data_IF_890124266060
#
_entry.id   IF_890124266060
#
_cell.length_a   1.000
_cell.length_b   1.000
_cell.length_c   1.000
_cell.angle_alpha   90.00
_cell.angle_beta   90.00
_cell.angle_gamma   90.00
#
_symmetry.space_group_name_H-M   'P 1'
#
loop_
_entity.id
_entity.type
_entity.pdbx_description
1 polymer ?
#
# COMPACT_ATOMS: atom_id res chain seq x y z
N UNK A 1 -31.47 25.64 18.81
CA UNK A 1 -30.07 26.43 18.22
C UNK A 1 -29.63 25.03 16.81
N UNK A 2 -28.92 25.36 16.49
CA UNK A 2 -29.16 26.42 15.06
C UNK A 2 -28.67 25.29 13.56
N UNK A 3 -29.62 25.02 12.96
CA UNK A 3 -29.29 25.93 11.78
C UNK A 3 -27.84 26.52 10.89
N UNK A 4 -27.47 25.84 9.65
CA UNK A 4 -28.15 26.28 8.24
C UNK A 4 -26.61 25.87 7.62
N UNK A 5 -26.99 25.36 6.25
CA UNK A 5 -26.43 25.98 4.85
C UNK A 5 -25.28 25.21 4.92
N UNK A 6 -24.94 24.93 3.50
CA UNK A 6 -25.64 24.92 2.04
C UNK A 6 -24.81 24.71 0.72
N UNK A 7 -25.40 24.33 -0.36
CA UNK A 7 -24.96 24.73 -1.32
C UNK A 7 -23.37 24.37 -2.23
N UNK A 8 -23.29 23.69 -2.87
CA UNK A 8 -22.82 23.43 -4.49
C UNK A 8 -23.62 23.14 -5.37
N UNK A 9 -24.22 24.54 -6.16
CA UNK A 9 -24.53 24.29 -7.47
C UNK A 9 -23.74 25.41 -8.34
N UNK A 10 -23.40 25.24 -9.55
CA UNK A 10 -23.44 25.98 -11.04
C UNK A 10 -21.72 25.05 -11.47
N UNK A 11 -21.42 25.39 -12.93
CA UNK A 11 -22.73 25.78 -13.72
C UNK A 11 -21.57 25.52 -15.23
N UNK A 12 -22.50 24.55 -16.44
CA UNK A 12 -23.13 25.03 -17.51
C UNK A 12 -21.53 25.53 -17.92
N UNK A 13 -20.72 25.70 -19.26
CA UNK A 13 -21.52 26.13 -20.62
C UNK A 13 -21.99 25.46 -22.11
N UNK A 14 -22.73 25.48 -22.67
CA UNK A 14 -22.95 25.22 -24.17
C UNK A 14 -21.91 25.85 -25.28
N UNK A 15 -21.89 24.80 -26.30
CA UNK A 15 -21.72 25.40 -27.53
C UNK A 15 -21.94 23.95 -28.54
N UNK A 16 -22.63 24.31 -29.38
CA UNK A 16 -22.59 23.53 -30.93
C UNK A 16 -21.82 22.93 -31.88
N UNK A 17 -22.48 22.06 -32.55
CA UNK A 17 -21.89 21.66 -34.11
C UNK A 17 -20.70 20.64 -34.39
N UNK A 18 -20.38 19.86 -35.02
CA UNK A 18 -21.63 19.46 -36.50
C UNK A 18 -21.26 18.73 -36.59
N UNK A 19 -22.02 17.31 -37.17
CA UNK A 19 -21.70 16.34 -38.29
C UNK A 19 -22.15 14.95 -38.06
N UNK A 20 -23.72 15.09 -39.23
CA UNK A 20 -24.05 13.85 -40.23
C UNK A 20 -24.55 12.10 -38.67
N UNK A 21 -25.76 12.73 -38.60
CA UNK A 21 -26.68 12.73 -39.51
C UNK A 21 -27.38 11.16 -40.53
N UNK A 22 -27.91 10.64 -40.38
CA UNK A 22 -28.47 9.82 -41.17
C UNK A 22 -28.02 7.73 -40.92
N UNK A 23 -28.72 7.10 -40.53
CA UNK A 23 -29.18 5.80 -41.10
C UNK A 23 -30.40 5.30 -40.03
N UNK A 24 -31.40 5.21 -40.51
CA UNK A 24 -32.29 3.96 -39.83
C UNK A 24 -33.58 4.45 -39.19
N UNK A 25 -34.69 5.13 -40.12
CA UNK A 25 -36.27 4.90 -40.34
C UNK A 25 -36.73 5.50 -41.64
N UNK A 26 -37.51 4.86 -42.65
CA UNK A 26 -38.26 4.78 -43.33
C UNK A 26 -38.98 3.52 -44.04
N UNK A 27 -39.64 2.50 -43.46
CA UNK A 27 -40.56 1.56 -44.16
C UNK A 27 -41.77 2.36 -44.83
N UNK A 28 -41.66 1.64 -45.78
CA UNK A 28 -43.15 2.25 -46.59
C UNK A 28 -43.53 1.35 -46.56
N UNK A 29 -45.23 1.36 -45.96
CA UNK A 29 -46.29 0.56 -46.22
C UNK A 29 -46.77 0.35 -47.82
N UNK A 30 -48.13 -0.01 -47.90
CA UNK A 30 -48.62 0.02 -49.11
C UNK A 30 -49.69 0.62 -49.98
N UNK A 31 -49.19 1.57 -50.85
CA UNK A 31 -50.25 2.36 -51.75
C UNK A 31 -50.05 2.44 -52.85
N UNK A 32 -50.77 2.04 -53.81
CA UNK A 32 -51.08 2.88 -54.97
C UNK A 32 -50.11 3.58 -56.04
N UNK A 33 -49.80 3.41 -57.32
CA UNK A 33 -49.26 4.00 -58.07
C UNK A 33 -49.48 2.50 -59.36
N UNK A 34 -50.72 2.17 -59.83
CA UNK A 34 -51.54 2.91 -61.29
C UNK A 34 -50.27 2.44 -62.23
N UNK A 35 -50.75 1.87 -62.63
CA UNK A 35 -50.54 0.73 -64.28
C UNK A 35 -50.49 2.23 -65.18
N UNK A 36 -49.41 3.53 -65.63
CA UNK A 36 -49.80 4.02 -66.62
C UNK A 36 -49.19 3.17 -67.90
N UNK A 37 -50.44 2.69 -68.38
CA UNK A 37 -50.72 2.32 -69.85
C UNK A 37 -50.65 3.41 -70.67
N UNK A 38 -49.23 3.30 -71.36
CA UNK A 38 -49.35 4.51 -72.40
C UNK A 38 -50.17 4.54 -73.72
N UNK A 39 -50.69 5.78 -73.95
CA UNK A 39 -51.71 5.96 -74.78
C UNK A 39 -51.58 5.34 -76.21
N UNK A 40 -52.75 4.32 -76.38
CA UNK A 40 -52.71 4.30 -78.17
C UNK A 40 -53.21 5.37 -78.87
N UNK A 41 -52.30 5.42 -80.06
CA UNK A 41 -52.27 6.22 -80.89
C UNK A 41 -53.36 5.82 -82.43
N UNK A 42 -54.26 6.61 -82.28
CA UNK A 42 -55.50 6.09 -83.23
C UNK A 42 -55.15 6.61 -84.72
N UNK A 43 -55.61 6.10 -85.67
CA UNK A 43 -55.46 6.44 -87.18
C UNK A 43 -55.75 7.95 -87.49
N UNK A 44 -54.72 8.26 -88.12
CA UNK A 44 -54.94 8.49 -89.48
C UNK A 44 -53.64 9.47 -90.23
N UNK A 45 -53.23 8.67 -91.36
CA UNK A 45 -52.85 9.73 -92.73
C UNK A 45 -51.77 8.57 -93.24
N UNK A 46 -52.27 8.17 -94.29
CA UNK A 46 -51.48 7.38 -95.44
C UNK A 46 -50.23 8.71 -96.02
N UNK A 47 -49.42 8.32 -95.78
CA UNK A 47 -48.06 9.40 -96.05
C UNK A 47 -47.05 7.28 -96.96
N UNK A 48 -47.71 6.83 -97.95
CA UNK A 48 -46.96 5.75 -98.94
C UNK A 48 -45.80 6.81 -99.09
N UNK A 49 -44.62 6.01 -98.17
CA UNK A 49 -43.21 6.16 -98.89
C UNK A 49 -42.83 4.93 -99.74
N UNK A 50 -42.40 5.91 -100.77
CA UNK A 50 -42.20 4.86 -101.78
C UNK A 50 -41.63 3.88 -101.92
N UNK A 51 -42.44 2.14 -101.93
CA UNK A 51 -41.73 1.27 -101.92
C UNK A 51 -40.10 1.49 -102.80
N UNK A 52 -39.02 0.98 -101.93
CA UNK A 52 -37.58 1.63 -103.02
C UNK A 52 -38.14 0.35 -104.10
N UNK A 53 -37.14 1.03 -105.08
CA UNK A 53 -37.42 0.28 -106.29
C UNK A 53 -36.60 -1.06 -106.10
N UNK A 54 -36.86 -2.01 -106.96
CA UNK A 54 -36.65 -3.51 -107.06
C UNK A 54 -34.73 -3.71 -106.11
N UNK A 55 -34.60 -3.85 -105.72
CA UNK A 55 -33.39 -3.72 -105.11
C UNK A 55 -32.14 -4.56 -106.25
N UNK A 56 -31.42 -4.18 -106.96
CA UNK A 56 -30.85 -4.72 -107.82
C UNK A 56 -29.86 -6.12 -106.86
N UNK A 57 -29.75 -7.14 -107.75
CA UNK A 57 -28.95 -8.36 -107.23
C UNK A 57 -27.56 -8.28 -106.27
N UNK A 58 -27.17 -6.76 -107.05
CA UNK A 58 -26.01 -6.20 -106.12
C UNK A 58 -26.00 -5.17 -105.49
N UNK A 59 -27.26 -4.90 -105.17
CA UNK A 59 -27.15 -3.64 -103.76
C UNK A 59 -27.72 -4.84 -102.51
N UNK A 60 -28.47 -5.82 -102.98
CA UNK A 60 -28.53 -6.32 -102.21
C UNK A 60 -27.28 -7.64 -101.25
N UNK A 61 -27.01 -7.70 -102.15
CA UNK A 61 -25.52 -8.11 -101.83
C UNK A 61 -24.53 -7.10 -100.86
N UNK A 62 -24.30 -6.16 -101.21
CA UNK A 62 -23.64 -5.12 -100.90
C UNK A 62 -24.59 -4.40 -99.46
N UNK A 63 -25.96 -4.80 -99.20
CA UNK A 63 -26.43 -4.60 -97.60
C UNK A 63 -26.00 -5.76 -96.93
N UNK A 64 -25.94 -7.18 -97.70
CA UNK A 64 -25.81 -8.28 -96.91
C UNK A 64 -24.53 -8.09 -96.06
N UNK A 65 -23.53 -7.81 -97.08
CA UNK A 65 -22.10 -7.47 -96.61
C UNK A 65 -21.71 -6.78 -95.41
N UNK A 66 -22.36 -5.38 -95.41
CA UNK A 66 -22.26 -4.58 -94.44
C UNK A 66 -23.07 -4.69 -93.17
N UNK A 67 -24.03 -5.58 -93.41
CA UNK A 67 -25.09 -6.12 -91.60
C UNK A 67 -24.18 -7.68 -91.65
N UNK A 68 -23.44 -7.94 -92.09
CA UNK A 68 -22.50 -9.30 -92.01
C UNK A 68 -21.63 -8.59 -91.39
N UNK A 69 -20.52 -7.55 -91.43
CA UNK A 69 -19.39 -7.01 -90.97
C UNK A 69 -20.11 -6.12 -89.77
N UNK A 70 -21.42 -5.62 -89.68
CA UNK A 70 -21.73 -4.83 -88.30
C UNK A 70 -21.87 -6.23 -87.32
N UNK A 71 -22.48 -7.34 -87.96
CA UNK A 71 -22.70 -8.54 -86.49
C UNK A 71 -21.86 -9.16 -86.12
N UNK A 72 -20.92 -9.44 -86.86
CA UNK A 72 -19.45 -9.80 -86.71
C UNK A 72 -18.66 -8.64 -85.76
N UNK A 73 -19.05 -7.34 -86.24
CA UNK A 73 -18.50 -6.39 -84.72
C UNK A 73 -19.16 -6.60 -83.86
N UNK A 74 -20.38 -6.96 -83.69
CA UNK A 74 -21.60 -6.75 -82.35
C UNK A 74 -20.78 -8.09 -81.59
N UNK A 75 -20.69 -9.22 -82.40
CA UNK A 75 -19.91 -10.59 -81.71
C UNK A 75 -18.71 -10.03 -81.34
N UNK A 76 -17.88 -9.34 -81.67
CA UNK A 76 -16.65 -9.07 -80.94
C UNK A 76 -16.83 -8.44 -79.95
N UNK A 77 -18.11 -7.30 -79.67
CA UNK A 77 -17.75 -6.70 -78.93
C UNK A 77 -18.53 -7.20 -77.87
N UNK A 78 -19.31 -8.04 -78.41
CA UNK A 78 -20.39 -8.98 -76.80
C UNK A 78 -19.39 -9.76 -76.29
N UNK A 79 -18.30 -10.49 -77.44
CA UNK A 79 -17.13 -11.27 -76.64
C UNK A 79 -16.30 -10.27 -75.66
N UNK A 80 -15.79 -9.08 -75.83
CA UNK A 80 -14.50 -8.43 -75.10
C UNK A 80 -15.74 -8.00 -73.62
N UNK A 81 -17.12 -8.36 -73.93
CA UNK A 81 -18.23 -7.32 -72.26
C UNK A 81 -18.39 -8.80 -71.90
N UNK A 82 -18.43 -9.58 -72.40
CA UNK A 82 -18.05 -11.26 -71.98
C UNK A 82 -16.91 -11.19 -70.74
N UNK A 83 -15.40 -11.24 -71.42
CA UNK A 83 -14.40 -11.51 -71.03
C UNK A 83 -13.93 -10.32 -69.90
N UNK A 84 -14.44 -9.48 -70.32
CA UNK A 84 -14.78 -8.07 -69.13
C UNK A 84 -15.46 -8.42 -68.01
N UNK A 85 -16.46 -8.84 -68.39
CA UNK A 85 -17.34 -9.77 -66.92
C UNK A 85 -16.93 -10.66 -66.33
N UNK A 86 -16.08 -11.50 -66.68
CA UNK A 86 -15.70 -12.33 -65.99
C UNK A 86 -14.19 -11.75 -65.55
N UNK A 87 -13.30 -11.26 -65.86
CA UNK A 87 -12.47 -10.80 -65.20
C UNK A 87 -12.62 -9.46 -64.06
N UNK A 88 -13.40 -9.19 -63.94
CA UNK A 88 -14.36 -8.22 -63.18
C UNK A 88 -15.00 -9.25 -62.03
N UNK A 89 -15.56 -10.18 -62.07
CA UNK A 89 -15.97 -11.48 -61.12
C UNK A 89 -14.83 -11.99 -60.48
N UNK A 90 -13.70 -12.36 -61.34
CA UNK A 90 -12.52 -12.47 -60.93
C UNK A 90 -11.82 -11.79 -59.74
N UNK A 91 -11.69 -10.41 -60.27
CA UNK A 91 -11.30 -9.64 -59.35
C UNK A 91 -11.98 -9.07 -58.15
N UNK A 92 -13.27 -9.39 -58.06
CA UNK A 92 -14.02 -8.77 -57.11
C UNK A 92 -14.09 -10.32 -56.22
N UNK A 93 -14.13 -11.84 -56.39
CA UNK A 93 -14.02 -12.68 -55.67
C UNK A 93 -12.80 -12.74 -55.04
N UNK A 94 -11.48 -12.46 -55.68
CA UNK A 94 -9.95 -12.27 -54.99
C UNK A 94 -10.23 -10.72 -54.34
N UNK A 95 -10.95 -9.86 -54.22
CA UNK A 95 -11.00 -9.15 -53.43
C UNK A 95 -12.07 -9.34 -52.08
N UNK A 96 -13.28 -10.17 -52.53
CA UNK A 96 -13.94 -10.93 -51.18
C UNK A 96 -13.37 -11.56 -50.03
N UNK A 97 -12.04 -12.76 -51.23
CA UNK A 97 -11.08 -13.45 -50.30
C UNK A 97 -10.28 -12.55 -49.69
N UNK A 98 -9.43 -11.64 -49.79
CA UNK A 98 -8.73 -10.90 -49.03
C UNK A 98 -9.33 -10.29 -48.33
N UNK A 99 -10.54 -9.80 -48.15
CA UNK A 99 -11.44 -9.18 -46.75
C UNK A 99 -11.79 -10.59 -45.92
N UNK A 100 -12.27 -11.51 -46.52
CA UNK A 100 -12.23 -12.70 -45.54
C UNK A 100 -10.62 -13.10 -44.19
N UNK A 101 -9.77 -12.76 -45.66
CA UNK A 101 -8.88 -13.13 -44.73
C UNK A 101 -8.51 -11.86 -43.95
N UNK A 102 -8.79 -10.71 -44.12
CA UNK A 102 -7.98 -9.58 -43.38
C UNK A 102 -9.02 -9.62 -41.97
N UNK A 103 -10.58 -9.88 -41.86
CA UNK A 103 -11.46 -10.19 -41.01
C UNK A 103 -11.10 -11.06 -39.95
N UNK A 104 -10.61 -12.59 -40.70
CA UNK A 104 -10.45 -13.37 -39.96
C UNK A 104 -8.86 -13.08 -38.95
N UNK A 105 -7.66 -12.66 -39.48
CA UNK A 105 -6.75 -12.16 -39.11
C UNK A 105 -7.17 -11.07 -37.92
N UNK A 106 -8.24 -10.05 -38.11
CA UNK A 106 -8.70 -9.12 -37.10
C UNK A 106 -9.36 -9.94 -36.08
N UNK A 107 -9.81 -10.75 -35.86
CA UNK A 107 -10.60 -11.90 -34.77
C UNK A 107 -9.77 -12.38 -34.48
N UNK A 108 -8.32 -12.90 -34.90
CA UNK A 108 -7.57 -13.38 -34.27
C UNK A 108 -6.66 -12.71 -33.74
N UNK A 109 -6.47 -11.24 -33.96
CA UNK A 109 -5.63 -10.16 -33.11
C UNK A 109 -6.49 -9.73 -32.06
N UNK A 110 -7.85 -9.82 -32.18
CA UNK A 110 -8.75 -9.62 -30.89
C UNK A 110 -9.02 -10.35 -30.07
N UNK A 111 -9.21 -11.86 -30.10
CA UNK A 111 -8.94 -13.02 -29.19
C UNK A 111 -7.12 -12.65 -28.57
N UNK A 112 -6.29 -12.60 -29.51
CA UNK A 112 -5.33 -12.66 -28.68
C UNK A 112 -5.21 -11.58 -27.59
N UNK A 113 -5.33 -9.98 -28.22
CA UNK A 113 -5.61 -9.10 -27.34
C UNK A 113 -6.66 -9.45 -26.10
N UNK A 114 -7.59 -9.80 -25.74
CA UNK A 114 -8.60 -10.37 -24.82
C UNK A 114 -7.59 -11.47 -23.81
N UNK A 115 -7.15 -12.35 -24.48
CA UNK A 115 -6.35 -13.35 -23.65
C UNK A 115 -4.87 -12.28 -23.02
N UNK A 116 -3.92 -11.48 -23.43
CA UNK A 116 -3.39 -10.65 -23.09
C UNK A 116 -3.70 -10.00 -21.73
N UNK A 117 -5.06 -8.93 -22.39
CA UNK A 117 -5.47 -8.60 -20.81
C UNK A 117 -6.18 -9.01 -20.23
N UNK A 118 -6.42 -10.54 -19.96
CA UNK A 118 -6.55 -11.18 -18.76
C UNK A 118 -5.47 -11.70 -17.95
N UNK A 119 -4.83 -11.87 -18.75
CA UNK A 119 -3.25 -11.91 -18.35
C UNK A 119 -2.70 -10.81 -17.29
N UNK A 120 -3.34 -9.68 -18.00
CA UNK A 120 -2.76 -8.70 -17.15
C UNK A 120 -3.11 -8.26 -15.92
N UNK A 121 -5.12 -8.72 -16.13
CA UNK A 121 -5.87 -8.64 -14.81
C UNK A 121 -4.86 -9.68 -14.06
N UNK A 122 -4.74 -10.54 -14.01
CA UNK A 122 -4.48 -11.64 -13.28
C UNK A 122 -3.26 -11.47 -12.24
N UNK A 123 -2.04 -10.80 -13.31
CA UNK A 123 -0.60 -10.13 -12.95
C UNK A 123 -0.70 -8.98 -12.34
N UNK A 124 -1.81 -8.37 -12.11
CA UNK A 124 -2.01 -7.32 -11.30
C UNK A 124 -3.01 -7.50 -10.04
N UNK A 125 -3.67 -8.68 -9.92
CA UNK A 125 -4.78 -9.21 -8.71
C UNK A 125 -2.98 -9.67 -7.93
N UNK A 126 -2.22 -10.52 -8.32
CA UNK A 126 -1.46 -11.31 -7.98
C UNK A 126 -0.37 -10.16 -7.01
N UNK A 127 -0.37 -8.80 -7.74
CA UNK A 127 0.94 -7.90 -7.66
C UNK A 127 0.66 -7.05 -6.58
N UNK A 128 -1.00 -6.84 -6.06
CA UNK A 128 -1.93 -6.70 -5.22
C UNK A 128 -1.37 -7.74 -3.62
N UNK A 129 -2.45 -8.57 -4.46
CA UNK A 129 -1.84 -9.38 -3.00
C UNK A 129 -0.63 -9.72 -2.28
N UNK A 130 0.74 -9.42 -3.39
CA UNK A 130 2.24 -9.46 -2.75
C UNK A 130 2.48 -8.18 -2.00
N UNK A 131 2.03 -6.95 -2.89
CA UNK A 131 1.88 -5.79 -1.51
C UNK A 131 1.13 -5.69 -0.68
N UNK A 132 0.04 -6.57 -0.83
CA UNK A 132 -1.05 -6.18 0.90
C UNK A 132 0.26 -7.41 1.87
N UNK A 133 0.44 -8.36 1.19
CA UNK A 133 1.45 -9.31 2.09
C UNK A 133 2.71 -8.44 2.68
N UNK A 134 3.35 -7.74 1.84
CA UNK A 134 4.37 -6.96 2.34
C UNK A 134 4.19 -5.83 3.49
N UNK A 135 3.03 -5.30 3.11
CA UNK A 135 2.35 -3.89 4.26
C UNK A 135 2.19 -5.18 5.45
N UNK A 136 1.55 -6.16 5.43
CA UNK A 136 1.44 -7.01 7.08
C UNK A 136 2.63 -7.30 7.44
N UNK A 137 4.02 -7.85 6.52
CA UNK A 137 4.86 -8.16 7.03
C UNK A 137 6.03 -7.20 7.76
N UNK A 138 5.76 -5.95 6.86
CA UNK A 138 6.85 -4.61 7.22
C UNK A 138 5.67 -4.15 8.90
N UNK A 139 4.76 -4.02 8.85
CA UNK A 139 3.95 -4.13 10.24
C UNK A 139 3.91 -5.03 11.23
N UNK A 140 4.19 -6.28 11.00
CA UNK A 140 5.03 -7.22 11.92
C UNK A 140 5.89 -7.29 12.29
N UNK A 141 6.90 -6.98 11.58
CA UNK A 141 8.30 -6.63 11.96
C UNK A 141 8.54 -5.59 12.59
N UNK A 142 7.92 -4.33 12.47
CA UNK A 142 8.06 -3.41 13.13
C UNK A 142 7.39 -3.48 14.60
N UNK A 143 7.00 -4.18 14.77
CA UNK A 143 6.17 -4.57 16.06
C UNK A 143 7.52 -5.54 16.92
N UNK A 144 7.70 -6.17 16.31
CA UNK A 144 8.83 -7.13 16.67
C UNK A 144 10.30 -6.17 17.21
N UNK A 145 10.40 -5.24 16.53
CA UNK A 145 11.43 -4.24 16.67
C UNK A 145 11.48 -4.07 17.82
N UNK A 146 10.09 -3.12 18.03
CA UNK A 146 9.72 -2.54 18.97
C UNK A 146 9.84 -3.15 20.20
N UNK A 147 9.65 -4.49 20.32
CA UNK A 147 9.53 -5.43 20.82
C UNK A 147 10.94 -5.83 21.72
N UNK A 148 12.05 -6.19 21.16
CA UNK A 148 13.20 -6.17 20.99
C UNK A 148 14.03 -5.29 21.46
N UNK A 149 13.19 -3.84 21.23
CA UNK A 149 14.19 -2.89 21.28
C UNK A 149 13.70 -2.10 23.03
N UNK A 150 12.42 -2.77 23.65
CA UNK A 150 11.95 -2.54 24.65
C UNK A 150 12.83 -4.23 25.78
N UNK A 151 12.99 -4.80 25.43
CA UNK A 151 13.65 -6.49 25.61
C UNK A 151 15.12 -5.82 26.07
N UNK A 152 15.54 -4.81 25.09
CA UNK A 152 17.21 -4.42 25.14
C UNK A 152 16.94 -3.52 26.23
N UNK A 153 16.27 -2.31 26.43
CA UNK A 153 16.22 -1.54 27.45
C UNK A 153 16.29 -2.35 29.10
N UNK A 154 15.26 -3.47 28.83
CA UNK A 154 15.00 -3.81 30.45
C UNK A 154 16.27 -4.64 30.85
N UNK A 155 16.84 -5.08 29.56
CA UNK A 155 18.39 -6.00 29.90
C UNK A 155 19.52 -4.95 30.71
N UNK A 156 19.40 -3.59 30.00
CA UNK A 156 20.39 -2.51 30.19
C UNK A 156 19.92 -1.54 31.83
N UNK A 157 18.71 -1.82 31.96
CA UNK A 157 17.94 -1.44 33.05
C UNK A 157 18.14 -2.05 34.23
N UNK A 158 18.21 -3.73 33.98
CA UNK A 158 18.68 -4.76 34.94
C UNK A 158 19.99 -4.92 34.90
N UNK A 159 21.01 -4.55 34.01
CA UNK A 159 22.54 -4.52 33.69
C UNK A 159 22.93 -3.60 34.58
N UNK A 160 22.56 -2.63 34.90
CA UNK A 160 23.01 -1.30 35.65
C UNK A 160 22.58 -1.39 37.16
N UNK A 161 21.69 -2.48 37.87
CA UNK A 161 21.57 -2.61 38.61
C UNK A 161 22.66 -3.79 39.86
N UNK A 162 23.11 -4.75 38.34
CA UNK A 162 23.93 -5.56 38.96
C UNK A 162 25.80 -5.04 39.25
N UNK A 163 25.99 -5.84 39.65
CA UNK A 163 27.63 -5.20 39.95
C UNK A 163 28.62 -5.92 38.58
N UNK A 164 30.09 -5.48 38.46
CA UNK A 164 30.49 -5.82 37.88
C UNK A 164 30.91 -7.10 37.58
N UNK A 165 31.28 -7.87 38.63
CA UNK A 165 31.46 -9.06 39.26
C UNK A 165 30.53 -10.38 38.73
N UNK A 166 28.89 -9.40 38.67
CA UNK A 166 28.02 -10.44 38.23
C UNK A 166 27.71 -10.00 36.52
N UNK A 167 28.53 -9.43 35.82
CA UNK A 167 29.03 -9.06 34.88
C UNK A 167 27.26 -7.89 34.32
N UNK A 168 27.15 -7.01 35.26
CA UNK A 168 26.72 -5.83 35.53
C UNK A 168 27.70 -4.36 35.16
N UNK A 169 26.94 -3.28 34.98
CA UNK A 169 27.82 -2.07 35.27
C UNK A 169 27.52 -1.06 36.30
N UNK A 170 27.29 -1.63 37.74
CA UNK A 170 27.03 -0.95 38.90
C UNK A 170 28.41 -1.13 39.47
N UNK A 171 29.22 0.64 39.43
CA UNK A 171 30.44 0.05 40.16
C UNK A 171 30.56 0.66 41.74
N UNK A 172 31.08 0.07 42.49
CA UNK A 172 31.08 -0.10 44.17
C UNK A 172 30.89 1.61 43.96
N UNK A 173 31.83 2.61 43.43
CA UNK A 173 31.56 4.27 43.88
C UNK A 173 30.17 4.87 43.29
N UNK A 174 29.98 4.40 42.38
CA UNK A 174 28.27 4.89 42.51
C UNK A 174 27.04 4.15 43.25
N UNK A 175 27.33 2.66 43.73
CA UNK A 175 26.60 2.52 44.73
C UNK A 175 27.37 3.15 46.24
N UNK A 176 28.01 3.39 46.31
CA UNK A 176 28.13 4.22 47.49
C UNK A 176 27.36 5.75 47.25
N UNK A 177 27.82 6.21 46.72
CA UNK A 177 27.20 7.94 45.86
C UNK A 177 25.56 7.41 45.92
N UNK A 178 25.32 7.14 45.82
CA UNK A 178 23.63 5.89 45.69
C UNK A 178 23.14 5.86 46.93
N UNK A 179 24.07 5.35 48.51
CA UNK A 179 23.93 5.00 49.35
C UNK A 179 23.90 6.18 49.92
N UNK A 180 24.48 7.41 49.71
CA UNK A 180 25.01 8.10 51.03
C UNK A 180 23.32 9.51 50.58
N UNK A 181 23.22 9.00 49.08
CA UNK A 181 22.30 10.42 48.88
C UNK A 181 20.90 9.95 48.97
N UNK A 182 20.82 8.47 49.51
CA UNK A 182 19.74 8.10 50.53
C UNK A 182 19.71 8.20 51.84
N UNK A 183 20.69 7.82 52.59
CA UNK A 183 20.75 8.45 53.42
C UNK A 183 20.58 9.88 54.23
N UNK A 184 21.13 10.72 52.90
CA UNK A 184 20.73 12.55 53.57
C UNK A 184 19.38 12.70 53.37
N UNK A 185 18.68 12.08 52.22
CA UNK A 185 16.81 11.96 52.88
C UNK A 185 16.28 11.16 53.47
N UNK A 186 17.21 10.25 54.03
CA UNK A 186 16.58 9.48 55.32
C UNK A 186 17.17 11.09 56.19
N UNK A 187 17.93 11.52 56.55
CA UNK A 187 17.78 12.02 57.82
C UNK A 187 17.24 13.59 57.89
N UNK A 188 16.94 14.00 56.25
CA UNK A 188 15.98 15.07 56.01
C UNK A 188 14.78 15.36 56.84
N UNK A 189 14.07 13.92 56.00
CA UNK A 189 12.91 12.82 56.79
C UNK A 189 13.11 12.90 57.90
N UNK A 190 13.89 12.70 59.11
CA UNK A 190 14.45 12.20 60.48
C UNK A 190 13.88 14.13 61.60
N UNK A 191 14.69 14.86 60.27
CA UNK A 191 14.64 16.43 61.19
C UNK A 191 13.54 17.02 60.75
N UNK A 192 12.42 16.88 59.44
CA UNK A 192 11.45 17.39 59.10
C UNK A 192 10.35 16.09 58.56
N UNK A 193 10.19 15.86 59.83
CA UNK A 193 8.53 14.76 59.74
C UNK A 193 7.48 14.93 58.68
N UNK A 194 7.31 14.20 57.92
CA UNK A 194 6.10 14.66 56.75
C UNK A 194 6.48 15.93 55.49
N UNK A 195 7.74 16.79 55.50
CA UNK A 195 7.89 17.22 54.46
C UNK A 195 8.14 16.55 53.40
N UNK A 196 7.89 16.72 52.44
CA UNK A 196 7.96 15.88 51.04
C UNK A 196 9.76 16.69 50.64
N UNK A 197 10.67 15.49 50.43
CA UNK A 197 11.76 16.06 49.66
C UNK A 197 11.58 16.00 48.44
N UNK A 198 11.47 17.28 47.59
CA UNK A 198 11.09 17.67 46.62
C UNK A 198 12.17 17.44 45.70
N UNK A 199 13.75 16.31 45.68
CA UNK A 199 15.28 15.99 44.78
C UNK A 199 14.34 14.68 44.91
N UNK A 200 13.66 13.69 45.45
CA UNK A 200 13.93 12.90 45.91
C UNK A 200 12.29 12.05 45.87
N UNK A 201 11.18 12.97 45.58
CA UNK A 201 9.90 12.07 45.96
C UNK A 201 9.56 11.61 47.10
N UNK A 202 10.31 11.61 48.08
CA UNK A 202 10.11 10.62 49.11
C UNK A 202 8.68 11.38 50.10
N UNK A 203 8.04 11.11 50.69
CA UNK A 203 6.61 11.81 51.77
C UNK A 203 7.21 11.01 52.94
N UNK A 204 7.32 9.85 53.09
CA UNK A 204 7.36 9.29 54.31
C UNK A 204 8.93 9.00 55.08
N UNK A 205 8.99 8.87 56.23
CA UNK A 205 10.16 8.17 56.89
C UNK A 205 10.46 6.26 56.96
N UNK A 206 9.54 6.31 56.38
CA UNK A 206 9.27 4.56 55.84
C UNK A 206 10.01 4.31 54.42
N UNK A 207 9.48 4.90 53.84
CA UNK A 207 9.91 5.23 52.06
C UNK A 207 11.67 5.80 52.10
N UNK A 208 12.10 6.63 53.26
CA UNK A 208 13.37 6.96 52.84
C UNK A 208 13.89 6.14 54.09
N UNK A 209 13.90 5.07 54.93
CA UNK A 209 14.57 4.04 55.11
C UNK A 209 14.68 2.33 54.32
N UNK A 210 13.66 2.38 53.31
CA UNK A 210 13.54 1.47 52.38
C UNK A 210 14.28 1.70 51.45
N UNK A 211 13.96 2.85 50.33
CA UNK A 211 15.35 3.38 49.59
C UNK A 211 16.46 3.37 50.20
N UNK A 212 16.97 3.38 51.49
CA UNK A 212 18.38 3.56 51.71
C UNK A 212 18.62 1.97 51.98
N UNK A 213 18.25 1.08 52.59
CA UNK A 213 18.35 -0.19 52.58
C UNK A 213 18.38 -1.11 50.80
N UNK A 214 17.42 -0.71 50.01
CA UNK A 214 17.73 -1.03 49.11
C UNK A 214 18.98 -0.28 48.36
N UNK A 215 19.29 0.62 48.38
CA UNK A 215 20.80 1.21 48.20
C UNK A 215 21.81 0.30 48.73
N UNK A 216 22.03 0.28 49.99
CA UNK A 216 22.57 -0.14 50.64
C UNK A 216 23.19 -1.77 50.26
N UNK A 217 21.99 -2.87 50.26
CA UNK A 217 21.79 -3.79 49.61
C UNK A 217 22.82 -4.05 48.36
N UNK A 218 22.01 -2.92 46.95
CA UNK A 218 23.34 -3.25 46.41
C UNK A 218 24.61 -2.61 46.16
N UNK A 219 25.13 -1.88 47.24
CA UNK A 219 26.40 -1.65 47.81
C UNK A 219 26.92 -2.83 48.53
N UNK A 220 26.03 -3.74 48.98
CA UNK A 220 26.80 -4.94 49.93
C UNK A 220 27.36 -5.63 48.61
N UNK A 221 26.10 -5.88 47.65
CA UNK A 221 26.72 -7.11 46.64
C UNK A 221 27.52 -6.15 45.66
N UNK A 222 28.07 -5.26 45.49
CA UNK A 222 29.57 -4.47 44.73
C UNK A 222 30.48 -4.94 45.70
N UNK A 223 30.37 -4.76 47.04
CA UNK A 223 32.02 -5.06 47.32
C UNK A 223 31.93 -6.57 48.06
N UNK A 224 30.86 -7.48 47.42
CA UNK A 224 30.78 -8.62 48.42
C UNK A 224 30.57 -8.57 49.62
N UNK A 225 29.88 -7.89 50.08
CA UNK A 225 29.44 -8.27 51.83
C UNK A 225 28.51 -9.10 51.52
N UNK A 226 28.81 -9.44 53.27
CA UNK A 226 28.02 -10.77 53.61
C UNK A 226 26.92 -10.55 53.98
N UNK A 227 26.11 -9.35 54.18
CA UNK A 227 24.52 -8.84 54.88
C UNK A 227 24.51 -7.44 55.15
N UNK A 228 23.18 -6.85 55.10
CA UNK A 228 22.92 -5.52 55.58
C UNK A 228 22.20 -5.64 56.71
N UNK A 229 22.25 -4.64 57.45
CA UNK A 229 21.82 -4.31 58.96
C UNK A 229 20.87 -3.46 59.14
N UNK A 230 19.65 -3.11 59.49
CA UNK A 230 19.00 -2.11 60.29
C UNK A 230 19.11 -1.82 61.39
N UNK A 231 19.34 -0.58 62.02
CA UNK A 231 20.07 -0.03 63.19
C UNK A 231 18.76 0.09 63.91
N UNK A 232 18.78 -0.72 64.98
CA UNK A 232 17.56 -0.40 66.06
C UNK A 232 17.85 0.74 67.38
N UNK A 233 16.87 1.54 67.72
CA UNK A 233 16.75 2.04 69.11
C UNK A 233 18.08 1.46 69.88
N UNK A 234 18.97 2.10 70.67
CA UNK A 234 20.05 1.74 71.40
C UNK A 234 21.19 0.56 70.80
N UNK A 235 20.91 0.61 69.67
CA UNK A 235 22.32 -0.48 69.12
C UNK A 235 23.82 -0.13 69.07
N UNK A 236 24.50 -0.21 69.16
CA UNK A 236 26.05 0.25 68.79
C UNK A 236 26.75 -0.61 68.09
N UNK A 237 27.86 -0.20 67.36
CA UNK A 237 28.80 -0.60 66.63
C UNK A 237 29.25 -1.89 67.49
N UNK A 238 30.46 -1.97 68.53
CA UNK A 238 30.25 -3.19 69.46
C UNK A 238 29.31 -3.96 69.21
N UNK A 239 27.87 -3.57 69.61
CA UNK A 239 27.13 -4.84 70.07
C UNK A 239 26.59 -5.36 68.10
N UNK A 240 26.76 -4.88 67.44
CA UNK A 240 26.11 -5.12 65.76
C UNK A 240 27.69 -5.81 65.18
N UNK A 241 28.41 -5.75 65.62
CA UNK A 241 29.82 -6.37 65.47
C UNK A 241 30.05 -7.40 66.28
N UNK A 242 29.58 -7.94 67.47
CA UNK A 242 29.53 -9.10 68.09
C UNK A 242 28.35 -9.61 67.88
N UNK A 243 27.42 -9.66 67.16
CA UNK A 243 26.44 -10.11 66.62
C UNK A 243 26.96 -10.96 65.32
N UNK A 244 27.57 -10.34 64.36
CA UNK A 244 27.80 -10.62 63.47
C UNK A 244 29.20 -11.49 63.00
N UNK A 245 30.31 -11.24 63.80
CA UNK A 245 31.78 -11.11 64.02
C UNK A 245 31.99 -12.12 65.19
N UNK A 246 31.02 -12.17 66.00
CA UNK A 246 31.25 -13.12 67.48
C UNK A 246 32.14 -12.29 68.24
N UNK A 247 32.71 -10.94 67.81
CA UNK A 247 33.59 -10.13 68.60
C UNK A 247 33.09 -8.78 68.76
N UNK A 248 32.92 -7.93 69.64
CA UNK A 248 32.87 -6.67 69.81
C UNK A 248 34.21 -5.73 69.26
N UNK A 249 35.19 -6.10 69.18
CA UNK A 249 36.56 -5.51 68.74
C UNK A 249 36.47 -5.47 67.41
N UNK A 250 35.21 -5.90 66.43
CA UNK A 250 35.66 -5.79 64.86
C UNK A 250 34.63 -4.25 64.67
N UNK A 251 34.50 -4.04 65.56
CA UNK A 251 33.65 -2.44 65.04
C UNK A 251 34.41 -1.26 64.30
N UNK A 252 35.87 -1.59 64.16
CA UNK A 252 36.51 -0.83 63.28
C UNK A 252 35.98 -1.35 61.76
N UNK A 253 35.93 -2.81 61.52
CA UNK A 253 35.79 -2.98 60.56
C UNK A 253 34.59 -2.74 59.72
N UNK A 254 33.78 -2.79 60.40
CA UNK A 254 32.06 -2.65 60.22
C UNK A 254 32.12 -1.13 60.18
N UNK A 255 32.95 0.25 60.73
CA UNK A 255 32.90 1.29 60.90
C UNK A 255 33.26 1.70 59.39
N UNK A 256 34.67 0.81 59.12
CA UNK A 256 35.54 1.13 57.72
C UNK A 256 34.47 1.40 56.40
N UNK A 257 33.53 0.30 56.60
CA UNK A 257 32.62 -0.11 55.35
C UNK A 257 31.68 0.82 55.03
N UNK A 258 31.37 1.30 56.42
CA UNK A 258 30.46 2.68 56.18
C UNK A 258 30.75 3.75 56.62
N UNK A 259 31.89 3.96 56.26
CA UNK A 259 32.24 5.19 56.16
C UNK A 259 31.66 6.53 55.45
N UNK A 260 30.84 5.78 54.44
CA UNK A 260 30.37 6.95 53.62
C UNK A 260 29.35 7.24 54.15
N UNK A 261 28.50 6.62 55.58
CA UNK A 261 27.17 7.07 56.10
C UNK A 261 27.91 7.72 57.72
N UNK A 262 28.99 7.02 58.09
CA UNK A 262 29.00 7.69 59.35
C UNK A 262 30.20 8.42 59.79
N UNK A 263 30.27 9.51 60.09
CA UNK A 263 31.21 10.28 60.35
C UNK A 263 32.32 9.75 61.61
N UNK A 264 31.59 9.38 62.71
CA UNK A 264 31.87 9.12 63.97
C UNK A 264 31.45 7.96 64.40
N UNK A 265 31.67 6.69 64.95
CA UNK A 265 31.53 5.17 65.55
C UNK A 265 30.11 5.24 66.15
N UNK A 266 30.50 6.38 67.04
CA UNK A 266 28.52 6.35 67.88
C UNK A 266 27.58 7.07 67.53
N UNK A 267 27.57 8.02 65.89
CA UNK A 267 26.49 8.48 65.53
C UNK A 267 25.74 7.45 64.65
N UNK A 268 24.80 6.37 65.04
CA UNK A 268 23.53 5.40 65.11
C UNK A 268 22.42 6.40 64.76
N UNK A 269 22.07 6.29 63.59
CA UNK A 269 20.75 6.81 63.83
C UNK A 269 19.58 5.94 63.51
N UNK A 270 18.74 5.49 64.82
CA UNK A 270 17.56 4.60 63.97
C UNK A 270 16.89 4.20 63.05
N UNK A 271 17.26 2.79 62.78
CA UNK A 271 16.20 2.83 60.97
C UNK A 271 17.41 3.19 59.95
N UNK A 272 18.56 3.34 59.83
CA UNK A 272 19.24 3.76 58.95
C UNK A 272 19.61 2.07 58.81
N UNK A 273 20.28 1.54 57.36
CA UNK A 273 20.82 0.30 57.06
C UNK A 273 22.59 0.58 56.92
N UNK A 274 22.92 -0.75 57.81
CA UNK A 274 24.77 -0.81 57.44
C UNK A 274 25.25 -2.08 56.70
N UNK A 275 25.92 -2.11 56.22
CA UNK A 275 26.89 -2.81 54.78
C UNK A 275 27.87 -3.61 55.96
N UNK A 276 27.41 -4.87 55.96
CA UNK A 276 28.34 -6.12 56.75
C UNK A 276 29.29 -6.54 56.36
N UNK A 277 30.72 -5.87 55.93
CA UNK A 277 31.69 -6.81 55.25
C UNK A 277 32.41 -8.50 55.85
#
# INVERSE_FOLDING_TARGET
MRQTDAMQTRGKVSLLLVLASLVGACWPSPAALAEERPPAPSTDTAAQEPSPPPETRAQLYDRIQVLEARVQGMEGKLKDSALARKTADQARMEAERRLAQGNQAVEQMHGELEALQARQAELEEALAEQQTLVEHLAAALEEERKHNALLTSQVEALAAQLPETEGGILTEQAARTAATQAFLALRSQIQRPGGADAATGIQSRAEAEDLLRKRQLKLARATDALSVYRVRERDSLGRISSRFYGSSGQWHRLFEANRHLLDNPDQLTPGMTLVIP
#
